data_IF_748858178162
#
_entry.id   IF_748858178162
#
_cell.length_a   1.000
_cell.length_b   1.000
_cell.length_c   1.000
_cell.angle_alpha   90.00
_cell.angle_beta   90.00
_cell.angle_gamma   90.00
#
_symmetry.space_group_name_H-M   'P 1'
#
loop_
_entity.id
_entity.type
_entity.pdbx_description
1 polymer ?
#
# COMPACT_ATOMS: atom_id res chain seq x y z
N UNK A 1 17.50 68.27 5.85
CA UNK A 1 17.85 68.65 7.57
C UNK A 1 17.37 66.92 8.03
N UNK A 2 18.21 66.35 8.30
CA UNK A 2 19.84 66.64 8.70
C UNK A 2 19.68 64.98 9.75
N UNK A 3 20.68 64.19 9.48
CA UNK A 3 21.46 63.88 9.93
C UNK A 3 20.65 62.43 11.56
N UNK A 4 21.23 61.71 12.24
CA UNK A 4 22.77 61.05 11.83
C UNK A 4 22.68 59.64 12.25
N UNK A 5 23.87 58.58 11.73
CA UNK A 5 24.03 57.39 12.23
C UNK A 5 25.03 57.66 13.80
N UNK A 6 25.08 56.91 14.84
CA UNK A 6 26.61 55.85 14.43
C UNK A 6 26.64 54.45 14.75
N UNK A 7 27.82 54.05 14.29
CA UNK A 7 28.32 52.81 14.67
C UNK A 7 28.96 52.45 15.85
N UNK A 8 28.12 51.18 17.01
CA UNK A 8 30.14 51.27 17.61
C UNK A 8 29.94 49.78 17.54
N UNK A 9 31.21 49.00 16.89
CA UNK A 9 32.07 47.65 17.43
C UNK A 9 32.44 47.06 19.09
N UNK A 10 32.32 46.45 19.30
CA UNK A 10 33.46 46.05 20.27
C UNK A 10 33.78 44.30 20.06
N UNK A 11 34.77 44.12 19.98
CA UNK A 11 35.80 42.89 20.08
C UNK A 11 35.81 42.57 21.22
N UNK A 12 36.21 41.69 21.44
CA UNK A 12 36.99 40.79 22.53
C UNK A 12 37.38 39.41 22.64
N UNK A 13 38.49 38.98 22.19
CA UNK A 13 39.60 38.40 23.04
C UNK A 13 38.47 36.59 23.51
N UNK A 14 39.08 35.74 23.07
CA UNK A 14 40.10 34.73 23.34
C UNK A 14 40.20 33.84 24.39
N UNK A 15 40.71 33.03 24.69
CA UNK A 15 41.15 32.29 26.15
C UNK A 15 41.38 30.80 25.53
N UNK A 16 42.75 30.36 24.55
CA UNK A 16 43.03 29.00 24.81
C UNK A 16 43.33 28.10 26.13
N UNK A 17 43.01 27.69 26.51
CA UNK A 17 43.69 26.30 27.47
C UNK A 17 43.31 25.03 27.09
N UNK A 18 44.15 23.84 27.16
CA UNK A 18 45.02 23.60 27.51
C UNK A 18 45.22 21.84 27.11
N UNK A 19 46.29 21.44 26.76
CA UNK A 19 46.19 19.83 26.44
C UNK A 19 46.67 19.44 27.91
N UNK A 20 46.00 18.20 28.29
CA UNK A 20 46.24 17.26 29.35
C UNK A 20 46.84 15.69 28.27
N UNK A 21 47.67 15.54 27.87
CA UNK A 21 47.67 13.47 27.87
C UNK A 21 48.16 12.94 29.00
N UNK A 22 47.69 11.89 29.27
CA UNK A 22 48.22 10.78 30.37
C UNK A 22 48.06 9.22 29.69
N UNK A 23 48.97 8.74 29.15
CA UNK A 23 49.17 7.72 28.64
C UNK A 23 49.69 6.47 29.75
N UNK A 24 48.71 5.40 29.69
CA UNK A 24 49.36 4.17 30.89
C UNK A 24 48.72 3.49 29.97
N UNK A 25 49.36 2.30 29.10
CA UNK A 25 50.56 1.49 30.08
C UNK A 25 49.97 0.31 29.47
N UNK A 26 51.00 -1.05 28.55
CA UNK A 26 50.73 -2.57 28.23
C UNK A 26 50.97 -3.38 29.68
N UNK A 27 50.21 -4.16 29.77
CA UNK A 27 50.08 -5.55 29.49
C UNK A 27 49.48 -6.74 28.94
N UNK A 28 50.56 -6.91 27.92
CA UNK A 28 50.17 -8.45 27.51
C UNK A 28 50.75 -9.64 28.75
N UNK A 29 49.67 -10.36 28.06
CA UNK A 29 50.06 -11.85 29.27
C UNK A 29 49.01 -13.19 28.29
N UNK A 30 50.35 -13.27 27.20
CA UNK A 30 50.06 -14.73 26.79
C UNK A 30 50.29 -16.21 27.58
N UNK A 31 49.23 -16.61 27.47
CA UNK A 31 48.93 -17.53 28.20
C UNK A 31 48.96 -19.05 26.58
N UNK A 32 50.04 -19.75 26.71
CA UNK A 32 49.97 -20.52 26.15
C UNK A 32 49.28 -22.00 26.34
N UNK A 33 48.79 -22.54 26.11
CA UNK A 33 47.58 -23.68 26.32
C UNK A 33 48.10 -24.87 25.59
N UNK A 34 48.87 -26.02 25.37
CA UNK A 34 48.91 -27.01 25.00
C UNK A 34 48.32 -27.84 24.23
N UNK A 35 47.64 -28.47 23.61
CA UNK A 35 47.13 -29.31 22.82
C UNK A 35 47.18 -30.59 22.92
N UNK A 36 46.52 -31.13 23.51
CA UNK A 36 46.45 -32.51 23.99
C UNK A 36 45.59 -33.47 22.86
N UNK A 37 46.13 -34.48 22.29
CA UNK A 37 45.71 -35.24 21.07
C UNK A 37 45.20 -36.21 21.50
N UNK A 38 43.58 -36.27 22.01
CA UNK A 38 43.05 -37.34 22.31
C UNK A 38 42.55 -38.22 20.96
N UNK A 39 42.45 -40.28 20.98
CA UNK A 39 42.85 -40.72 20.04
C UNK A 39 40.83 -40.66 19.10
N UNK A 40 40.95 -40.33 18.22
CA UNK A 40 39.61 -41.26 17.47
C UNK A 40 39.23 -42.21 17.38
N UNK A 41 38.30 -42.94 18.07
CA UNK A 41 37.30 -43.97 17.77
C UNK A 41 36.17 -43.85 17.07
N UNK A 42 36.43 -44.63 16.01
CA UNK A 42 35.77 -45.30 14.43
C UNK A 42 34.04 -45.47 15.39
N UNK A 43 33.00 -44.79 15.55
CA UNK A 43 31.81 -45.73 16.07
C UNK A 43 31.36 -45.94 13.96
N UNK A 44 31.06 -47.07 14.18
CA UNK A 44 29.98 -47.54 13.08
C UNK A 44 29.36 -47.45 12.82
N UNK A 45 28.80 -46.89 11.52
CA UNK A 45 28.09 -45.97 10.31
C UNK A 45 26.42 -47.28 10.55
N UNK A 46 25.96 -47.12 11.89
CA UNK A 46 24.52 -47.41 11.75
C UNK A 46 23.29 -47.07 10.45
N UNK A 47 23.07 -47.82 9.42
CA UNK A 47 22.51 -47.67 8.02
C UNK A 47 20.86 -47.02 8.78
N UNK A 48 20.68 -45.73 9.04
CA UNK A 48 19.43 -45.04 9.07
C UNK A 48 18.21 -45.05 7.92
N UNK A 49 17.52 -46.20 8.07
CA UNK A 49 16.83 -46.55 7.62
C UNK A 49 16.14 -45.06 6.80
N UNK A 50 16.18 -44.51 5.86
CA UNK A 50 15.46 -43.55 5.11
C UNK A 50 14.07 -43.59 4.91
N UNK A 51 13.33 -43.39 6.19
CA UNK A 51 11.47 -43.26 5.81
C UNK A 51 11.68 -42.54 4.74
N UNK A 52 11.25 -42.97 3.49
CA UNK A 52 10.72 -41.71 2.15
C UNK A 52 9.33 -41.53 3.11
N UNK A 53 9.21 -40.54 4.08
CA UNK A 53 7.67 -39.94 3.89
C UNK A 53 7.28 -39.39 2.48
N UNK A 54 6.02 -40.65 1.82
CA UNK A 54 5.74 -40.12 0.50
C UNK A 54 4.58 -38.86 0.89
N UNK A 55 5.11 -38.10 0.71
CA UNK A 55 4.36 -36.61 0.75
C UNK A 55 2.90 -37.38 -0.75
N UNK A 56 2.09 -37.62 -0.24
CA UNK A 56 0.82 -38.15 -1.00
C UNK A 56 0.60 -36.58 -1.64
N UNK A 57 0.67 -36.56 -3.19
CA UNK A 57 0.51 -35.63 -3.82
C UNK A 57 -1.48 -35.78 -3.17
N UNK A 58 -1.99 -34.67 -2.95
CA UNK A 58 -3.17 -33.94 -2.30
C UNK A 58 -3.54 -33.58 -3.76
N UNK A 59 -4.33 -33.84 -4.10
CA UNK A 59 -4.83 -33.53 -5.48
C UNK A 59 -4.68 -31.63 -5.87
N UNK A 60 -4.09 -31.40 -6.74
CA UNK A 60 -3.80 -30.08 -7.01
C UNK A 60 -5.35 -29.68 -7.57
N UNK A 61 -5.95 -28.79 -6.21
CA UNK A 61 -7.19 -28.42 -6.76
C UNK A 61 -7.29 -27.25 -8.05
N UNK A 62 -7.98 -27.67 -9.05
CA UNK A 62 -7.99 -26.46 -10.26
C UNK A 62 -7.70 -25.01 -9.30
N UNK A 63 -7.13 -23.97 -9.82
CA UNK A 63 -6.86 -22.81 -9.46
C UNK A 63 -7.20 -21.90 -10.20
N UNK A 64 -7.46 -20.59 -9.96
CA UNK A 64 -8.20 -20.08 -10.92
C UNK A 64 -6.48 -19.24 -12.00
N UNK A 65 -6.77 -18.89 -13.32
CA UNK A 65 -6.14 -18.83 -13.86
C UNK A 65 -5.83 -17.56 -14.14
N UNK A 66 -5.49 -16.86 -13.20
CA UNK A 66 -5.18 -15.34 -13.16
C UNK A 66 -3.66 -14.80 -13.88
N UNK A 67 -3.83 -13.72 -14.56
CA UNK A 67 -3.00 -13.09 -15.86
C UNK A 67 -2.05 -11.74 -14.68
N UNK A 68 -2.76 -11.00 -13.50
CA UNK A 68 -2.03 -10.61 -12.75
C UNK A 68 -0.82 -11.20 -12.16
N UNK A 69 0.43 -10.31 -12.41
CA UNK A 69 1.50 -10.96 -11.99
C UNK A 69 1.95 -11.53 -10.50
N UNK A 70 1.39 -10.74 -9.83
CA UNK A 70 1.34 -10.32 -8.36
C UNK A 70 -0.10 -10.61 -7.61
N UNK A 71 -0.51 -11.57 -7.03
CA UNK A 71 -2.04 -11.73 -6.94
C UNK A 71 -2.01 -12.25 -4.93
N UNK A 72 -3.53 -11.64 -4.56
CA UNK A 72 -3.82 -12.32 -2.88
C UNK A 72 -5.36 -12.50 -3.15
N UNK A 73 -5.48 -13.79 -2.47
CA UNK A 73 -7.01 -13.80 -2.16
C UNK A 73 -7.33 -14.56 -0.77
N UNK A 74 -7.87 -13.58 0.01
CA UNK A 74 -7.68 -14.17 1.37
C UNK A 74 -9.48 -14.01 1.73
N UNK A 75 -9.79 -15.15 2.31
CA UNK A 75 -10.62 -15.67 3.33
C UNK A 75 -11.01 -14.48 4.54
N UNK A 76 -11.83 -13.00 5.10
CA UNK A 76 -11.14 -12.49 5.68
C UNK A 76 -12.06 -12.75 7.39
N UNK A 77 -12.78 -14.40 6.84
CA UNK A 77 -14.10 -14.86 8.09
C UNK A 77 -12.68 -16.00 8.76
N UNK A 78 -12.35 -16.72 7.88
CA UNK A 78 -11.12 -17.76 8.65
C UNK A 78 -10.03 -17.67 8.34
N UNK A 79 -9.20 -16.21 7.91
CA UNK A 79 -8.25 -15.75 7.99
C UNK A 79 -7.23 -16.56 6.87
N UNK A 80 -7.32 -17.70 6.17
CA UNK A 80 -6.97 -18.00 5.34
C UNK A 80 -6.70 -17.88 4.34
N UNK A 81 -5.70 -17.79 3.66
CA UNK A 81 -5.25 -17.77 2.19
C UNK A 81 -5.43 -18.55 1.33
N UNK A 82 -6.13 -18.34 0.03
CA UNK A 82 -6.80 -19.11 -0.67
C UNK A 82 -6.22 -19.38 -2.15
N UNK A 83 -5.41 -18.47 -2.40
CA UNK A 83 -4.14 -18.59 -3.47
C UNK A 83 -3.42 -16.92 -3.25
N UNK A 84 -2.12 -17.66 -3.68
CA UNK A 84 -1.15 -16.37 -3.76
C UNK A 84 -0.12 -16.58 -4.83
N UNK A 85 0.17 -15.41 -5.34
CA UNK A 85 1.20 -15.72 -6.03
C UNK A 85 2.15 -14.42 -6.23
N UNK A 86 3.46 -14.52 -6.00
CA UNK A 86 4.31 -13.47 -6.10
C UNK A 86 3.76 -12.08 -4.86
N UNK A 87 3.30 -12.84 -3.55
CA UNK A 87 2.08 -11.77 -2.71
C UNK A 87 2.72 -11.48 -1.58
N UNK A 88 4.19 -11.77 -1.73
CA UNK A 88 5.54 -11.24 -0.64
C UNK A 88 6.10 -9.84 -1.25
N UNK A 89 5.70 -9.88 -2.77
CA UNK A 89 7.08 -8.91 -3.70
C UNK A 89 6.57 -7.61 -3.81
N UNK A 90 7.59 -6.82 -3.51
CA UNK A 90 7.01 -5.06 -3.08
C UNK A 90 6.94 -4.93 -4.60
N UNK A 91 5.73 -4.27 -5.28
CA UNK A 91 6.23 -3.94 -6.47
C UNK A 91 5.37 -2.43 -6.47
N UNK A 92 5.28 -1.12 -7.71
CA UNK A 92 4.69 -0.14 -7.58
C UNK A 92 3.29 -0.64 -7.74
N UNK A 93 2.33 0.54 -7.06
CA UNK A 93 1.06 0.23 -6.90
C UNK A 93 -0.60 1.38 -7.65
N UNK A 94 0.33 2.23 -7.92
CA UNK A 94 -0.35 3.62 -8.47
C UNK A 94 -1.70 3.77 -7.49
N UNK A 95 -2.33 4.17 -8.15
CA UNK A 95 -3.68 4.75 -7.50
C UNK A 95 -4.00 4.11 -6.74
N UNK A 96 -3.62 2.79 -5.96
CA UNK A 96 -4.17 2.21 -4.70
C UNK A 96 -3.97 3.04 -3.42
N UNK A 97 -2.73 3.36 -3.70
CA UNK A 97 -2.63 4.42 -2.54
C UNK A 97 -3.06 5.64 -1.70
N UNK A 98 -4.39 5.58 -2.75
CA UNK A 98 -5.37 6.76 -2.50
C UNK A 98 -6.40 6.38 -1.38
N UNK A 99 -6.68 4.70 -1.53
CA UNK A 99 -7.01 4.22 -0.38
C UNK A 99 -5.95 4.35 1.03
N UNK A 100 -4.96 4.35 1.15
CA UNK A 100 -4.27 4.79 2.18
C UNK A 100 -4.33 6.11 2.75
N UNK A 101 -4.38 6.93 1.52
CA UNK A 101 -4.37 8.50 1.65
C UNK A 101 -6.06 8.96 2.43
N UNK A 102 -6.87 8.05 1.88
CA UNK A 102 -8.37 8.43 2.44
C UNK A 102 -8.50 7.75 3.52
N UNK A 103 -8.10 6.66 4.02
CA UNK A 103 -8.24 6.43 5.37
C UNK A 103 -7.49 7.05 6.27
N UNK A 104 -6.19 7.60 5.99
CA UNK A 104 -5.51 8.61 7.15
C UNK A 104 -6.14 10.09 7.45
N UNK A 105 -7.17 10.48 6.28
CA UNK A 105 -7.33 11.60 6.57
C UNK A 105 -8.89 11.24 6.63
N UNK A 106 -9.70 10.32 6.81
CA UNK A 106 -10.78 10.22 7.78
C UNK A 106 -10.53 10.21 9.15
N UNK A 107 -9.38 9.34 9.43
CA UNK A 107 -8.86 9.00 11.15
C UNK A 107 -8.73 10.63 11.48
N UNK A 108 -8.46 11.26 10.86
CA UNK A 108 -8.03 12.75 11.10
C UNK A 108 -9.58 13.48 11.56
N UNK A 109 -10.53 13.07 11.47
CA UNK A 109 -11.90 13.13 12.00
C UNK A 109 -12.28 14.75 11.23
N UNK A 110 -11.57 15.32 10.69
CA UNK A 110 -12.11 17.06 9.99
C UNK A 110 -13.76 16.43 9.14
N UNK A 111 -14.07 18.36 9.54
CA UNK A 111 -15.52 18.10 8.88
C UNK A 111 -15.74 17.76 7.57
N UNK A 112 -16.62 16.77 7.24
CA UNK A 112 -16.95 15.91 5.78
C UNK A 112 -17.62 17.47 4.80
N UNK A 113 -18.54 18.34 5.57
CA UNK A 113 -19.08 19.69 4.88
C UNK A 113 -17.77 20.73 4.94
N UNK A 114 -16.80 20.69 5.43
CA UNK A 114 -15.97 21.69 4.96
C UNK A 114 -15.44 22.02 3.47
N UNK A 115 -15.64 23.23 3.01
CA UNK A 115 -15.29 23.83 1.67
C UNK A 115 -13.71 23.91 1.83
N UNK A 116 -13.27 23.00 0.65
CA UNK A 116 -11.98 22.59 0.08
C UNK A 116 -11.49 23.27 -0.98
N UNK A 117 -10.92 23.94 -1.01
CA UNK A 117 -10.11 24.76 -2.72
C UNK A 117 -9.53 23.40 -3.32
N UNK A 118 -10.00 23.73 -4.58
CA UNK A 118 -8.52 22.66 -5.79
C UNK A 118 -8.12 24.00 -6.35
N UNK A 119 -6.51 23.74 -5.69
CA UNK A 119 -5.62 24.74 -6.12
C UNK A 119 -4.45 24.38 -7.32
N UNK A 120 -3.84 25.22 -7.99
CA UNK A 120 -2.62 25.08 -8.64
C UNK A 120 -1.51 23.64 -8.36
N UNK A 121 -1.39 23.65 -6.70
CA UNK A 121 -0.35 22.76 -6.52
C UNK A 121 -0.93 21.35 -6.24
N UNK A 122 -2.31 21.35 -6.73
CA UNK A 122 -2.78 20.00 -7.12
C UNK A 122 -2.91 19.58 -7.98
N UNK A 123 -2.47 20.18 -8.98
CA UNK A 123 -1.82 19.62 -10.20
C UNK A 123 -1.09 18.28 -9.97
N UNK A 124 -1.37 17.58 -10.15
CA UNK A 124 0.23 16.71 -10.53
C UNK A 124 1.12 16.71 -11.84
N UNK A 125 2.16 16.36 -10.61
CA UNK A 125 3.42 16.70 -12.04
C UNK A 125 3.71 14.42 -12.32
N UNK A 126 3.63 14.78 -13.41
CA UNK A 126 4.16 13.67 -14.51
C UNK A 126 3.02 13.12 -15.83
N UNK A 127 3.69 12.40 -16.30
CA UNK A 127 3.36 12.16 -17.68
C UNK A 127 1.94 10.93 -17.25
N UNK A 128 0.43 11.02 -17.85
CA UNK A 128 -0.81 10.37 -17.51
C UNK A 128 -1.59 11.29 -16.53
N UNK A 129 -1.10 12.18 -15.86
CA UNK A 129 -1.76 12.63 -14.75
C UNK A 129 -2.93 13.44 -15.18
N UNK A 130 -3.78 13.37 -16.23
CA UNK A 130 -4.90 14.16 -16.47
C UNK A 130 -5.85 14.30 -15.37
N UNK A 131 -6.70 15.32 -15.33
CA UNK A 131 -7.65 16.03 -14.42
C UNK A 131 -8.67 16.46 -14.91
N UNK A 132 -9.55 16.00 -14.94
CA UNK A 132 -11.14 16.82 -15.23
C UNK A 132 -11.46 17.94 -14.23
N UNK A 133 -10.88 17.65 -12.83
CA UNK A 133 -11.63 18.47 -12.22
C UNK A 133 -10.04 19.86 -12.23
N UNK A 134 -10.92 21.30 -12.37
CA UNK A 134 -10.80 22.65 -12.56
C UNK A 134 -9.80 22.98 -11.09
N UNK A 135 -8.68 23.31 -11.65
CA UNK A 135 -8.08 24.67 -10.52
C UNK A 135 -9.47 25.72 -10.32
N UNK A 136 -9.48 25.79 -9.36
CA UNK A 136 -10.65 27.15 -8.55
C UNK A 136 -11.68 25.96 -8.35
N UNK A 137 -11.62 24.80 -8.36
CA UNK A 137 -13.37 24.41 -8.22
C UNK A 137 -13.57 24.42 -6.41
N UNK A 138 -13.98 24.33 -5.83
CA UNK A 138 -14.88 24.50 -4.41
C UNK A 138 -15.94 23.16 -4.29
N UNK A 139 -14.94 22.31 -3.18
CA UNK A 139 -15.81 21.56 -2.91
C UNK A 139 -15.46 20.85 -2.25
N UNK A 140 -16.79 19.97 -0.91
CA UNK A 140 -16.69 19.86 0.22
C UNK A 140 -15.81 18.89 0.65
N UNK A 141 -15.19 18.27 1.61
CA UNK A 141 -13.92 17.11 1.85
C UNK A 141 -14.85 16.00 1.77
N UNK A 142 -16.03 15.59 1.84
CA UNK A 142 -16.96 14.77 1.54
C UNK A 142 -16.71 14.80 -0.13
N UNK A 143 -17.24 15.70 -0.87
CA UNK A 143 -16.61 15.30 -2.89
C UNK A 143 -15.40 15.06 -3.20
N UNK A 144 -14.53 15.60 -2.23
CA UNK A 144 -13.21 15.32 -2.75
C UNK A 144 -12.69 13.57 -2.16
N UNK A 145 -13.12 12.93 -0.81
CA UNK A 145 -13.59 11.50 -0.87
C UNK A 145 -14.26 11.03 -2.12
N UNK A 146 -15.00 11.04 -2.65
CA UNK A 146 -15.73 10.87 -3.66
C UNK A 146 -15.38 10.79 -4.67
N UNK A 147 -14.69 11.30 -5.38
CA UNK A 147 -14.30 11.97 -6.37
C UNK A 147 -12.25 11.08 -6.16
N UNK A 148 -11.71 10.88 -5.07
CA UNK A 148 -10.44 10.29 -4.59
C UNK A 148 -10.83 8.51 -5.08
N UNK A 149 -11.76 8.30 -4.12
CA UNK A 149 -11.89 7.31 -4.10
C UNK A 149 -12.71 6.54 -5.55
N UNK A 150 -13.93 6.78 -5.88
CA UNK A 150 -14.95 6.38 -6.99
C UNK A 150 -14.34 6.54 -8.51
N UNK A 151 -13.56 7.87 -8.48
CA UNK A 151 -13.28 8.09 -9.95
C UNK A 151 -11.75 8.37 -9.98
N UNK A 152 -10.82 8.13 -9.10
CA UNK A 152 -9.38 8.18 -8.47
C UNK A 152 -8.73 9.34 -9.24
N UNK A 153 -9.29 10.47 -8.83
CA UNK A 153 -9.15 11.47 -8.98
C UNK A 153 -7.96 12.32 -8.31
N UNK A 154 -6.77 12.57 -8.87
CA UNK A 154 -5.65 12.84 -8.33
C UNK A 154 -5.60 13.62 -7.99
N UNK A 155 -6.27 15.41 -8.22
CA UNK A 155 -6.43 16.37 -7.50
C UNK A 155 -7.20 16.17 -6.42
N UNK A 156 -8.36 15.73 -6.37
CA UNK A 156 -8.73 15.04 -5.23
C UNK A 156 -8.23 14.60 -3.81
N UNK A 157 -7.23 13.84 -4.41
CA UNK A 157 -6.73 13.10 -2.80
C UNK A 157 -5.78 13.77 -3.19
N UNK A 158 -4.71 14.91 -3.77
CA UNK A 158 -3.43 15.80 -3.41
C UNK A 158 -4.50 16.99 -2.68
N UNK A 159 -5.77 17.33 -2.90
CA UNK A 159 -6.15 18.51 -2.27
C UNK A 159 -6.36 17.97 -0.84
N UNK A 160 -6.97 16.81 -0.49
CA UNK A 160 -7.27 15.93 0.50
C UNK A 160 -6.00 15.76 1.94
N UNK A 161 -4.86 15.67 1.38
CA UNK A 161 -3.82 15.41 1.51
C UNK A 161 -3.06 16.84 1.78
N UNK A 162 -3.35 17.97 1.20
CA UNK A 162 -2.89 19.49 1.28
C UNK A 162 -3.89 19.75 2.86
N UNK A 163 -4.92 19.36 2.79
CA UNK A 163 -5.43 20.22 3.71
C UNK A 163 -5.65 19.14 4.84
N UNK A 164 -4.99 18.22 5.26
CA UNK A 164 -4.38 17.05 6.32
C UNK A 164 -3.98 18.01 7.28
N UNK A 165 -4.19 18.33 8.85
CA UNK A 165 -3.93 18.74 9.45
C UNK A 165 -1.75 18.42 9.43
N UNK A 166 -1.18 20.06 8.99
CA UNK A 166 0.33 19.55 8.74
C UNK A 166 0.78 19.60 7.20
N UNK A 167 -0.54 19.41 6.60
CA UNK A 167 -0.25 19.50 4.92
C UNK A 167 0.38 18.03 4.47
N UNK A 168 0.86 18.19 2.94
CA UNK A 168 0.94 16.99 2.42
C UNK A 168 1.92 16.10 3.38
N UNK A 169 2.81 16.90 3.18
CA UNK A 169 4.29 16.29 4.35
C UNK A 169 3.85 15.17 5.23
N UNK A 170 2.60 15.65 6.15
CA UNK A 170 2.20 15.44 7.01
C UNK A 170 1.41 14.35 7.20
N UNK A 171 0.76 14.33 5.94
CA UNK A 171 -0.26 12.98 5.49
C UNK A 171 0.47 11.92 5.22
N UNK A 172 1.78 12.26 4.33
CA UNK A 172 2.91 11.13 3.74
C UNK A 172 3.38 10.25 5.12
N UNK A 173 3.61 11.30 6.23
CA UNK A 173 3.86 10.27 7.28
C UNK A 173 3.21 9.74 8.32
N UNK A 174 1.60 10.46 8.01
CA UNK A 174 0.28 9.38 8.54
C UNK A 174 0.09 8.19 7.89
N UNK A 175 0.19 7.93 6.19
CA UNK A 175 0.06 7.13 5.69
C UNK A 175 1.28 6.05 5.71
N UNK A 176 2.56 6.43 6.31
CA UNK A 176 3.68 5.51 6.16
C UNK A 176 3.73 4.79 7.69
N UNK A 177 3.11 5.96 8.69
CA UNK A 177 2.85 5.57 10.28
C UNK A 177 1.78 4.56 10.16
N UNK A 178 0.39 4.65 9.74
CA UNK A 178 -0.51 3.74 9.69
C UNK A 178 0.04 2.36 8.73
N UNK A 179 0.51 2.51 7.61
CA UNK A 179 1.58 0.91 7.47
C UNK A 179 1.79 0.32 7.83
N UNK A 180 2.57 0.96 8.83
CA UNK A 180 3.33 0.32 9.96
C UNK A 180 2.46 -0.35 11.39
N UNK A 181 1.49 0.20 11.38
CA UNK A 181 0.58 0.03 12.96
C UNK A 181 -0.27 -1.10 11.87
N UNK A 182 -0.24 -1.09 10.72
CA UNK A 182 -1.23 -2.50 9.88
C UNK A 182 -0.16 -3.54 9.37
N UNK A 183 0.98 -3.65 10.27
CA UNK A 183 1.78 -4.56 10.33
C UNK A 183 2.39 -4.58 8.53
N UNK A 184 2.06 -3.53 7.71
CA UNK A 184 2.33 -3.70 5.97
C UNK A 184 4.19 -3.20 5.83
N UNK A 185 4.91 -3.93 6.41
CA UNK A 185 6.20 -4.17 6.61
C UNK A 185 7.53 -3.71 5.00
N UNK A 186 6.32 -3.97 4.13
CA UNK A 186 6.92 -4.25 2.67
C UNK A 186 5.98 -2.97 1.71
N UNK A 187 5.70 -2.20 2.94
CA UNK A 187 4.85 -0.55 2.14
C UNK A 187 5.52 0.51 2.20
N UNK A 188 5.72 1.04 1.48
CA UNK A 188 5.76 2.79 1.36
C UNK A 188 5.39 3.24 0.56
N UNK A 189 5.00 4.74 1.75
CA UNK A 189 4.36 5.75 0.44
C UNK A 189 5.55 6.97 0.54
N UNK A 190 5.62 7.82 -0.93
CA UNK A 190 6.15 9.10 -0.86
C UNK A 190 5.35 10.01 -1.35
N UNK A 191 4.25 9.87 -1.87
CA UNK A 191 3.01 10.81 -2.12
C UNK A 191 1.51 10.49 -2.30
N UNK A 192 0.35 11.51 -1.81
CA UNK A 192 -0.73 10.77 -1.26
C UNK A 192 -1.49 10.46 -2.69
N UNK A 193 -1.22 10.59 -4.12
CA UNK A 193 -2.07 10.06 -5.44
C UNK A 193 -1.73 8.75 -6.01
N UNK A 194 -0.46 8.12 -6.05
CA UNK A 194 0.34 6.94 -6.38
C UNK A 194 0.99 7.18 -8.00
N UNK A 195 0.81 8.45 -8.07
CA UNK A 195 1.67 8.76 -9.59
C UNK A 195 3.06 8.17 -9.30
N UNK A 196 3.96 8.13 -8.11
CA UNK A 196 4.89 8.25 -8.47
C UNK A 196 5.06 6.30 -8.28
N UNK A 197 6.15 5.79 -8.57
CA UNK A 197 6.70 4.37 -8.84
C UNK A 197 7.19 4.15 -7.46
N UNK A 198 7.56 4.59 -6.89
CA UNK A 198 8.11 4.95 -5.26
C UNK A 198 6.82 4.35 -4.17
N UNK A 199 6.00 4.80 -4.32
CA UNK A 199 4.68 4.15 -3.63
C UNK A 199 4.66 2.58 -4.02
N UNK A 200 4.99 1.56 -3.15
CA UNK A 200 5.35 0.67 -3.07
C UNK A 200 4.87 0.03 -2.10
N UNK A 201 3.96 -1.42 -2.61
CA UNK A 201 3.39 -2.24 -1.48
C UNK A 201 3.22 -3.86 -1.98
N UNK A 202 3.40 -4.78 -1.09
CA UNK A 202 2.93 -6.13 -1.82
C UNK A 202 1.41 -6.47 -1.30
N UNK A 203 1.07 -7.97 -2.15
CA UNK A 203 -0.27 -8.35 -1.90
C UNK A 203 -0.55 -8.49 -0.60
N UNK A 204 -0.43 -8.61 0.13
CA UNK A 204 0.06 -9.09 1.40
C UNK A 204 -0.28 -7.85 2.52
N UNK A 205 0.33 -6.89 2.48
CA UNK A 205 0.88 -5.79 3.16
C UNK A 205 -1.08 -4.59 2.57
N UNK A 206 -0.94 -5.13 0.92
CA UNK A 206 -2.55 -4.21 0.65
C UNK A 206 -3.93 -4.91 0.88
N UNK A 207 -3.77 -6.21 1.29
CA UNK A 207 -4.57 -7.04 2.27
C UNK A 207 -5.41 -6.53 3.28
N UNK A 208 -4.36 -6.01 4.30
CA UNK A 208 -4.71 -5.63 5.54
C UNK A 208 -4.77 -4.38 5.11
N UNK A 209 -4.46 -3.05 4.47
CA UNK A 209 -4.93 -2.42 4.19
C UNK A 209 -6.36 -2.18 3.67
N UNK A 210 -7.07 -2.99 2.68
CA UNK A 210 -8.72 -2.87 2.53
C UNK A 210 -9.33 -4.01 3.66
N UNK A 211 -8.74 -4.56 4.41
CA UNK A 211 -9.17 -5.15 5.73
C UNK A 211 -9.56 -3.86 6.47
N UNK A 212 -8.58 -3.02 7.28
CA UNK A 212 -9.09 -1.44 7.47
C UNK A 212 -9.52 -0.61 6.73
N UNK A 213 -9.35 -0.25 5.58
CA UNK A 213 -10.58 0.60 5.08
C UNK A 213 -11.76 0.33 4.81
N UNK A 214 -12.13 -1.15 5.04
CA UNK A 214 -13.53 -1.51 5.11
C UNK A 214 -14.21 -1.39 5.98
N UNK A 215 -13.76 -1.15 7.31
CA UNK A 215 -14.16 -0.58 8.38
C UNK A 215 -14.69 0.85 8.33
N UNK A 216 -14.04 1.87 7.23
CA UNK A 216 -14.73 3.25 7.49
C UNK A 216 -15.93 3.19 6.71
N UNK A 217 -16.95 3.57 7.25
CA UNK A 217 -18.08 4.12 6.39
C UNK A 217 -18.14 4.84 5.39
N UNK A 218 -17.40 5.72 5.22
CA UNK A 218 -16.72 6.51 4.22
C UNK A 218 -15.99 6.33 3.18
N UNK A 219 -14.95 5.08 3.46
CA UNK A 219 -14.30 4.56 2.40
C UNK A 219 -15.45 3.28 1.80
N UNK A 220 -15.93 2.80 2.36
CA UNK A 220 -17.01 1.93 1.78
C UNK A 220 -18.18 2.86 0.73
N UNK A 221 -18.91 3.58 1.21
CA UNK A 221 -19.73 4.41 0.53
C UNK A 221 -19.43 4.89 -0.53
N UNK A 222 -18.04 5.44 -0.84
CA UNK A 222 -17.47 6.34 -1.82
C UNK A 222 -16.99 5.68 -2.74
N UNK A 223 -16.03 4.25 -2.69
CA UNK A 223 -15.33 3.57 -3.68
C UNK A 223 -16.23 2.28 -4.09
N UNK A 224 -17.40 2.34 -3.57
CA UNK A 224 -18.63 1.27 -4.48
C UNK A 224 -19.82 2.66 -4.86
N UNK A 225 -19.92 4.11 -4.91
CA UNK A 225 -20.23 4.72 -5.53
C UNK A 225 -20.32 4.00 -7.28
N UNK A 226 -21.23 4.58 -8.22
CA UNK A 226 -21.15 3.87 -9.66
C UNK A 226 -21.07 5.42 -10.22
N UNK A 227 -21.49 6.31 -9.96
CA UNK A 227 -21.58 7.63 -10.57
C UNK A 227 -21.40 9.31 -9.53
N UNK A 228 -20.72 10.13 -9.73
CA UNK A 228 -21.12 11.16 -9.51
C UNK A 228 -20.66 12.77 -9.90
N UNK A 229 -21.65 13.19 -9.95
CA UNK A 229 -21.89 14.48 -10.84
C UNK A 229 -21.36 15.83 -10.08
N UNK A 230 -20.77 16.88 -10.39
CA UNK A 230 -20.05 17.91 -9.60
C UNK A 230 -19.91 18.98 -10.48
N UNK A 231 -20.40 20.28 -9.96
CA UNK A 231 -19.98 21.62 -10.69
C UNK A 231 -17.97 21.89 -10.72
N UNK A 232 -17.71 22.12 -11.95
CA UNK A 232 -16.56 22.00 -11.88
C UNK A 232 -15.65 23.09 -12.68
N UNK A 233 -15.96 24.34 -12.24
CA UNK A 233 -15.82 25.92 -12.82
C UNK A 233 -17.34 26.14 -13.89
N UNK A 234 -17.25 26.52 -14.23
CA UNK A 234 -18.82 27.17 -14.88
C UNK A 234 -19.18 25.42 -15.63
N UNK A 235 -18.86 24.77 -15.76
CA UNK A 235 -19.32 23.23 -16.61
C UNK A 235 -19.76 21.86 -15.04
N UNK A 236 -20.64 21.30 -15.42
CA UNK A 236 -21.40 19.84 -14.72
C UNK A 236 -20.35 19.15 -15.49
N UNK A 237 -19.23 18.17 -14.35
CA UNK A 237 -18.99 16.95 -14.76
C UNK A 237 -19.09 16.00 -14.59
N UNK A 238 -19.41 15.22 -14.91
CA UNK A 238 -19.72 13.17 -14.50
C UNK A 238 -18.51 12.80 -14.75
N UNK A 239 -18.50 11.91 -13.45
CA UNK A 239 -17.81 10.91 -12.90
C UNK A 239 -18.21 9.69 -12.93
N UNK A 240 -17.55 9.00 -13.13
CA UNK A 240 -18.06 7.14 -13.08
C UNK A 240 -17.00 6.57 -12.35
N UNK A 241 -17.50 5.30 -11.59
CA UNK A 241 -16.02 4.52 -11.46
C UNK A 241 -15.05 3.87 -11.92
N UNK A 242 -14.60 3.79 -11.98
CA UNK A 242 -12.79 3.40 -12.14
C UNK A 242 -13.37 1.33 -12.44
N UNK A 243 -13.94 0.98 -11.83
CA UNK A 243 -14.16 -0.53 -11.21
C UNK A 243 -15.87 -1.16 -12.07
N UNK A 244 -15.78 -1.60 -13.17
CA UNK A 244 -17.23 -1.59 -14.04
C UNK A 244 -17.74 -2.52 -13.12
N UNK A 245 -17.40 -3.33 -12.63
CA UNK A 245 -17.80 -4.71 -11.55
C UNK A 245 -18.79 -3.92 -10.58
N UNK A 246 -18.79 -2.71 -9.98
CA UNK A 246 -19.55 -1.98 -9.31
C UNK A 246 -20.82 -1.59 -10.11
N UNK A 247 -21.01 -2.21 -11.25
CA UNK A 247 -22.51 -1.49 -11.88
C UNK A 247 -22.88 -2.95 -12.03
N UNK A 248 -22.50 -4.49 -11.13
CA UNK A 248 -22.99 -5.26 -11.63
C UNK A 248 -23.82 -5.57 -10.97
N UNK A 249 -24.96 -5.99 -10.96
CA UNK A 249 -25.75 -6.69 -9.37
C UNK A 249 -25.14 -8.35 -9.33
N UNK A 250 -24.79 -8.36 -9.43
CA UNK A 250 -24.25 -10.14 -9.02
C UNK A 250 -23.22 -9.99 -8.07
N UNK A 251 -22.21 -8.67 -7.66
CA UNK A 251 -21.86 -8.73 -7.20
C UNK A 251 -21.62 -7.66 -6.16
N UNK A 252 -21.45 -8.25 -4.95
CA UNK A 252 -21.53 -7.26 -3.44
C UNK A 252 -20.08 -6.92 -3.00
N UNK A 253 -19.94 -5.20 -3.78
CA UNK A 253 -18.39 -4.74 -3.32
C UNK A 253 -18.59 -4.32 -1.95
N UNK A 254 -17.67 -4.33 -0.96
CA UNK A 254 -17.62 -4.11 0.43
C UNK A 254 -16.78 -2.61 0.38
N UNK A 255 -15.63 -2.48 -0.51
CA UNK A 255 -14.74 -1.34 -0.89
C UNK A 255 -13.92 -2.16 -1.87
N UNK A 256 -13.44 -1.11 -2.70
CA UNK A 256 -12.56 -1.65 -4.30
C UNK A 256 -11.73 -0.02 -4.25
N UNK A 257 -10.44 -0.28 -5.17
CA UNK A 257 -10.02 0.48 -5.65
C UNK A 257 -8.96 0.10 -6.61
N UNK A 258 -9.05 0.61 -8.02
CA UNK A 258 -8.31 0.67 -9.41
C UNK A 258 -6.80 1.59 -9.07
N UNK A 259 -6.33 1.00 -9.85
CA UNK A 259 -4.56 1.49 -10.03
C UNK A 259 -4.43 1.36 -11.37
N UNK A 260 -3.78 2.38 -12.06
CA UNK A 260 -3.07 2.15 -13.10
C UNK A 260 -1.95 3.06 -13.80
N UNK A 261 -0.42 2.99 -13.60
CA UNK A 261 0.26 3.48 -14.10
C UNK A 261 1.49 2.66 -15.49
N UNK A 262 2.21 3.12 -15.82
CA UNK A 262 2.78 2.22 -16.67
C UNK A 262 3.68 1.67 -16.04
N UNK A 263 4.41 2.26 -14.95
CA UNK A 263 5.43 1.30 -13.73
C UNK A 263 4.20 -0.02 -13.11
N UNK A 264 3.21 0.50 -13.01
CA UNK A 264 2.47 -0.58 -11.92
C UNK A 264 1.65 -1.28 -13.02
N UNK A 265 1.39 -1.20 -14.05
CA UNK A 265 0.28 -2.00 -15.06
C UNK A 265 -0.91 -1.71 -13.95
N UNK A 266 -2.24 -2.37 -14.71
CA UNK A 266 -3.30 -2.54 -13.92
C UNK A 266 -3.34 -3.23 -12.72
N UNK A 267 -3.91 -1.98 -11.83
CA UNK A 267 -4.14 -3.00 -10.33
C UNK A 267 -4.96 -2.20 -9.91
N UNK A 268 -5.81 -3.64 -9.44
CA UNK A 268 -7.21 -3.83 -8.41
C UNK A 268 -7.15 -4.30 -7.01
N UNK A 269 -7.54 -3.75 -6.06
CA UNK A 269 -7.90 -4.00 -5.16
C UNK A 269 -9.22 -4.41 -4.05
N UNK A 270 -9.85 -5.14 -3.94
CA UNK A 270 -10.71 -5.31 -3.32
C UNK A 270 -11.78 -5.95 -2.17
N UNK A 271 -12.36 -5.81 -1.36
CA UNK A 271 -13.46 -6.67 -0.32
C UNK A 271 -14.26 -7.18 -1.09
N UNK A 272 -15.22 -8.46 -1.67
CA UNK A 272 -16.39 -8.37 -1.64
C UNK A 272 -16.68 -9.73 -1.01
N UNK A 273 -18.18 -9.95 -1.24
CA UNK A 273 -19.01 -10.93 -0.85
C UNK A 273 -19.24 -12.12 -2.06
N UNK A 274 -18.46 -13.01 -1.90
CA UNK A 274 -18.25 -14.20 -2.96
C UNK A 274 -19.06 -15.55 -2.13
N UNK A 275 -20.02 -16.13 -2.51
CA UNK A 275 -20.32 -17.14 -2.23
C UNK A 275 -20.25 -17.35 -0.70
N UNK A 276 -21.09 -16.42 -0.19
CA UNK A 276 -21.55 -16.39 1.16
C UNK A 276 -20.51 -16.15 1.82
N UNK A 277 -19.14 -16.01 1.83
CA UNK A 277 -17.87 -15.77 1.97
C UNK A 277 -17.12 -14.35 1.67
N UNK A 278 -16.72 -13.72 2.77
CA UNK A 278 -16.23 -11.88 2.32
C UNK A 278 -14.88 -12.41 2.47
N UNK A 279 -14.35 -12.25 1.04
CA UNK A 279 -13.11 -11.86 0.71
C UNK A 279 -12.26 -11.19 0.23
N UNK A 280 -10.98 -10.63 0.31
CA UNK A 280 -9.93 -9.98 0.00
C UNK A 280 -9.39 -10.26 -1.76
N UNK A 281 -9.47 -9.25 -2.87
CA UNK A 281 -8.72 -9.57 -3.55
C UNK A 281 -7.84 -8.93 -4.26
N UNK A 282 -6.38 -8.84 -4.26
CA UNK A 282 -5.17 -7.87 -4.72
C UNK A 282 -5.05 -8.46 -5.51
N UNK A 283 -5.31 -7.66 -6.70
CA UNK A 283 -4.38 -7.99 -8.17
C UNK A 283 -4.01 -7.17 -8.71
N UNK A 284 -2.28 -7.15 -8.75
CA UNK A 284 -1.45 -5.93 -9.56
C UNK A 284 -0.54 -6.53 -10.63
N UNK A 285 -0.23 -5.54 -11.02
CA UNK A 285 0.34 -5.54 -12.68
C UNK A 285 0.09 -6.90 -13.57
N UNK A 286 -1.71 -6.47 -14.04
CA UNK A 286 -1.96 -7.26 -14.92
C UNK A 286 -2.12 -6.24 -16.26
N UNK A 287 -1.57 -7.43 -17.46
CA UNK A 287 -1.36 -6.53 -18.72
C UNK A 287 -2.74 -6.37 -18.84
N UNK A 288 -3.45 -5.08 -19.25
CA UNK A 288 -4.70 -4.21 -20.59
C UNK A 288 -5.30 -4.33 -19.66
N UNK A 289 -6.29 -3.61 -19.68
CA UNK A 289 -7.07 -2.44 -19.36
C UNK A 289 -8.42 -3.41 -18.44
N UNK A 290 -8.59 -4.64 -19.07
CA UNK A 290 -9.48 -5.17 -18.50
C UNK A 290 -9.11 -6.41 -17.76
N UNK A 291 -8.16 -6.72 -17.99
CA UNK A 291 -7.64 -8.39 -17.19
C UNK A 291 -7.63 -8.24 -15.94
N UNK A 292 -7.29 -7.01 -14.83
CA UNK A 292 -7.85 -7.55 -13.57
C UNK A 292 -9.48 -7.60 -13.34
N UNK A 293 -10.27 -7.15 -13.99
CA UNK A 293 -11.59 -7.11 -13.97
C UNK A 293 -11.87 -8.88 -13.99
N UNK A 294 -11.48 -8.87 -15.02
CA UNK A 294 -11.54 -10.83 -15.87
C UNK A 294 -10.86 -11.67 -14.92
N UNK A 295 -9.96 -10.91 -13.78
CA UNK A 295 -8.85 -12.29 -13.17
C UNK A 295 -9.90 -12.05 -11.79
N UNK A 296 -10.66 -10.94 -11.23
CA UNK A 296 -11.85 -10.42 -10.40
C UNK A 296 -13.54 -11.60 -10.32
N UNK A 297 -13.13 -11.45 -11.58
CA UNK A 297 -14.56 -12.80 -12.42
C UNK A 297 -13.83 -14.55 -11.97
N UNK A 298 -12.95 -14.11 -12.24
CA UNK A 298 -12.04 -15.67 -12.39
C UNK A 298 -12.02 -16.64 -11.20
N UNK A 299 -11.58 -15.35 -10.29
CA UNK A 299 -11.63 -15.90 -8.61
C UNK A 299 -13.07 -16.34 -8.11
N UNK A 300 -14.09 -15.43 -8.24
CA UNK A 300 -15.63 -15.25 -8.14
C UNK A 300 -16.08 -16.93 -8.86
N UNK A 301 -15.81 -16.96 -10.08
CA UNK A 301 -16.16 -18.38 -10.38
C UNK A 301 -15.67 -19.55 -10.20
N UNK A 302 -14.08 -19.50 -9.69
CA UNK A 302 -13.50 -20.64 -9.22
C UNK A 302 -13.72 -21.01 -7.98
N UNK A 303 -14.25 -19.76 -6.87
CA UNK A 303 -14.68 -19.66 -5.50
C UNK A 303 -15.87 -20.44 -5.64
N UNK A 304 -16.76 -20.46 -6.45
CA UNK A 304 -18.23 -20.91 -6.68
C UNK A 304 -18.16 -22.53 -6.89
N UNK A 305 -17.54 -22.50 -8.05
CA UNK A 305 -16.71 -24.27 -8.74
C UNK A 305 -16.67 -25.83 -7.23
N UNK A 306 -16.13 -25.09 -6.29
CA UNK A 306 -15.93 -25.97 -5.42
C UNK A 306 -16.06 -25.57 -4.29
N UNK A 307 -17.06 -25.87 -3.58
CA UNK A 307 -17.68 -25.59 -2.54
C UNK A 307 -17.03 -26.64 -1.17
N UNK A 308 -16.58 -26.06 -0.50
CA UNK A 308 -15.37 -26.88 0.37
C UNK A 308 -13.87 -27.15 0.51
N UNK A 309 -12.67 -27.35 -0.52
CA UNK A 309 -11.73 -28.12 -0.29
C UNK A 309 -10.57 -26.89 -1.32
N UNK A 310 -10.66 -25.80 -0.85
CA UNK A 310 -9.46 -24.53 -1.15
C UNK A 310 -8.12 -25.08 -0.04
N UNK A 311 -7.01 -25.98 -0.88
CA UNK A 311 -6.09 -25.78 0.00
C UNK A 311 -4.77 -25.13 -0.78
N UNK A 312 -4.31 -24.55 0.43
CA UNK A 312 -3.52 -23.62 -0.15
C UNK A 312 -1.97 -24.20 -0.86
N UNK A 313 -1.53 -23.95 -2.11
CA UNK A 313 -0.19 -23.87 -2.39
C UNK A 313 0.59 -22.57 -2.18
N UNK A 314 1.19 -21.90 -1.48
CA UNK A 314 2.58 -20.90 -1.50
C UNK A 314 3.42 -21.56 -2.79
N UNK A 315 3.26 -20.82 -3.51
CA UNK A 315 4.28 -20.60 -5.19
C UNK A 315 5.73 -19.65 -4.19
N UNK A 316 6.56 -20.50 -3.50
CA UNK A 316 7.76 -19.64 -3.24
C UNK A 316 8.32 -19.32 -4.69
N UNK A 317 8.97 -17.90 -3.96
CA UNK A 317 10.18 -17.53 -5.27
C UNK A 317 11.21 -18.32 -4.77
N UNK A 318 11.52 -18.68 -6.04
CA UNK A 318 12.94 -18.77 -6.48
C UNK A 318 13.59 -17.86 -6.54
N UNK A 319 14.63 -17.36 -5.82
CA UNK A 319 16.24 -16.40 -6.14
C UNK A 319 16.34 -17.06 -7.09
#
# INVERSE_FOLDING_TARGET
MGSGLPSKSATGHGKRIGLLSLGWGCLLLTASAACAAAPIHLASISRSHHHRLHHRHRGVGVQPNLRSTEALVLDTTSHKVLYARRADVPVPIASITKLMTTLVVSEAKQPLDEELDVTSDDRAIGRGASSRLAVGTHLSRAELFHLALMASENRAAHALARNYPGGVTACVRAMNAKARELGMIHTHFVEPTGLSSNDTSTPEDLSKLVMAASQSAVIRRYSTSRGYTIRSGRHMVAYHNTDSLVDRRSWHIVVQKTGFTNAAGHCLVMQAVIDHRTVVMVLLNSWGKYTRVADARRVAQWMKAKPGHHVIRQVASRA
#
